data_IF_656146813414
#
_entry.id   IF_656146813414
#
_cell.length_a   1.000
_cell.length_b   1.000
_cell.length_c   1.000
_cell.angle_alpha   90.00
_cell.angle_beta   90.00
_cell.angle_gamma   90.00
#
_symmetry.space_group_name_H-M   'P 1'
#
loop_
_entity.id
_entity.type
_entity.pdbx_description
1 polymer ?
#
# COMPACT_ATOMS: atom_id res chain seq x y z
N UNK A 1 13.83 -10.66 27.69
CA UNK A 1 12.58 -10.82 26.96
C UNK A 1 12.58 -11.46 25.57
N UNK A 2 11.65 -13.12 25.46
CA UNK A 2 11.51 -13.52 24.59
C UNK A 2 11.18 -12.88 23.28
N UNK A 3 11.55 -13.41 21.84
CA UNK A 3 11.37 -12.54 20.60
C UNK A 3 9.64 -12.10 20.57
N UNK A 4 8.44 -13.17 21.11
CA UNK A 4 7.44 -12.87 20.61
C UNK A 4 7.03 -12.08 21.83
N UNK A 5 7.41 -11.88 22.70
CA UNK A 5 6.93 -10.89 24.03
C UNK A 5 7.35 -9.13 23.16
N UNK A 6 8.12 -9.61 22.90
CA UNK A 6 8.95 -7.55 22.26
C UNK A 6 8.27 -7.62 20.92
N UNK A 7 7.14 -8.47 19.90
CA UNK A 7 6.58 -8.23 18.99
C UNK A 7 5.43 -7.48 19.95
N UNK A 8 4.56 -7.95 20.32
CA UNK A 8 3.72 -7.49 21.39
C UNK A 8 3.57 -6.14 21.87
N UNK A 9 4.96 -5.96 22.44
CA UNK A 9 5.07 -4.58 23.13
C UNK A 9 5.25 -3.65 21.80
N UNK A 10 5.88 -3.85 21.01
CA UNK A 10 6.28 -3.10 19.69
C UNK A 10 4.76 -3.01 19.11
N UNK A 11 3.87 -4.05 18.66
CA UNK A 11 2.29 -3.68 18.31
C UNK A 11 1.27 -2.51 19.08
N UNK A 12 1.88 -3.04 20.16
CA UNK A 12 1.14 -2.16 21.96
C UNK A 12 1.51 -0.77 21.38
N UNK A 13 3.24 -0.03 21.18
CA UNK A 13 3.69 1.04 21.17
C UNK A 13 2.88 1.36 19.53
N UNK A 14 3.09 0.78 18.69
CA UNK A 14 2.12 0.93 17.53
C UNK A 14 0.79 1.62 17.49
N UNK A 15 0.01 0.86 18.18
CA UNK A 15 -1.52 1.08 18.50
C UNK A 15 -1.37 2.14 19.68
N UNK A 16 -0.32 2.25 20.26
CA UNK A 16 -0.44 3.44 21.02
C UNK A 16 -0.07 5.11 20.14
N UNK A 17 0.38 4.94 19.47
CA UNK A 17 0.67 6.10 18.59
C UNK A 17 0.24 7.31 17.52
N UNK A 18 0.23 8.47 18.24
CA UNK A 18 -0.87 9.23 17.43
C UNK A 18 -0.72 9.14 15.80
N UNK A 19 0.64 8.84 15.40
CA UNK A 19 1.18 9.03 14.15
C UNK A 19 0.50 8.17 13.31
N UNK A 20 0.45 6.70 13.69
CA UNK A 20 -0.20 5.62 12.76
C UNK A 20 -1.58 6.11 12.97
N UNK A 21 -2.54 6.34 13.88
CA UNK A 21 -3.61 7.02 14.04
C UNK A 21 -3.78 7.89 12.74
N UNK A 22 -3.09 8.86 12.65
CA UNK A 22 -3.17 10.40 11.89
C UNK A 22 -2.97 9.31 10.00
N UNK A 23 -1.85 8.61 10.22
CA UNK A 23 -1.91 8.07 9.02
C UNK A 23 -3.15 7.13 8.22
N UNK A 24 -3.93 6.55 9.42
CA UNK A 24 -5.08 5.65 8.95
C UNK A 24 -6.13 6.52 8.53
N UNK A 25 -6.37 7.46 9.69
CA UNK A 25 -7.12 8.37 9.58
C UNK A 25 -7.62 9.39 8.37
N UNK A 26 -6.41 9.40 7.52
CA UNK A 26 -5.81 10.21 6.41
C UNK A 26 -6.44 9.52 4.78
N UNK A 27 -5.85 8.16 5.30
CA UNK A 27 -6.06 7.07 4.10
C UNK A 27 -8.02 6.73 4.16
N UNK A 28 -8.39 6.55 5.61
CA UNK A 28 -9.83 6.47 5.48
C UNK A 28 -10.72 7.38 4.79
N UNK A 29 -10.16 8.72 4.92
CA UNK A 29 -10.39 10.03 4.56
C UNK A 29 -10.51 9.82 2.86
N UNK A 30 -9.60 9.74 2.76
CA UNK A 30 -9.29 9.99 0.73
C UNK A 30 -9.85 9.65 0.46
N UNK A 31 -10.37 7.67 1.26
CA UNK A 31 -11.12 6.78 0.25
C UNK A 31 -12.40 7.09 0.58
N UNK A 32 -12.87 7.36 1.21
CA UNK A 32 -14.44 7.88 1.66
C UNK A 32 -15.10 9.37 0.73
N UNK A 33 -14.27 9.92 0.47
CA UNK A 33 -14.04 11.28 -0.16
C UNK A 33 -13.99 10.53 -1.45
N UNK A 34 -13.66 9.61 -1.97
CA UNK A 34 -13.65 9.08 -3.58
C UNK A 34 -14.69 8.25 -3.50
N UNK A 35 -15.19 7.05 -2.45
CA UNK A 35 -16.52 6.78 -2.46
C UNK A 35 -17.85 7.73 -2.36
N UNK A 36 -18.23 8.69 -1.77
CA UNK A 36 -19.51 9.64 -1.88
C UNK A 36 -18.77 10.27 -2.96
N UNK A 37 -18.00 10.60 -3.38
CA UNK A 37 -17.95 10.77 -5.24
C UNK A 37 -18.65 10.09 -6.06
N UNK A 38 -18.03 8.82 -6.07
CA UNK A 38 -19.04 8.07 -6.98
C UNK A 38 -20.44 7.75 -6.58
N UNK A 39 -20.92 7.92 -4.96
CA UNK A 39 -22.61 8.00 -5.29
C UNK A 39 -22.75 9.43 -5.37
N UNK A 40 -22.29 10.17 -5.45
CA UNK A 40 -22.92 11.57 -6.20
C UNK A 40 -23.39 11.36 -7.61
N UNK A 41 -22.26 10.56 -8.12
CA UNK A 41 -22.12 10.70 -9.76
C UNK A 41 -23.14 9.48 -10.19
N UNK A 42 -23.57 8.63 -9.08
CA UNK A 42 -24.55 7.85 -9.24
C UNK A 42 -26.34 8.46 -9.07
N UNK A 43 -26.07 9.39 -8.57
CA UNK A 43 -27.18 10.02 -7.78
C UNK A 43 -28.31 10.31 -8.68
N UNK A 44 -29.23 9.65 -8.57
CA UNK A 44 -30.31 9.91 -9.92
C UNK A 44 -30.43 9.18 -11.32
N UNK A 45 -29.63 8.27 -11.17
CA UNK A 45 -29.61 7.13 -12.45
C UNK A 45 -30.02 6.26 -12.38
N UNK A 46 -30.77 5.69 -13.31
CA UNK A 46 -31.68 4.32 -13.55
C UNK A 46 -30.82 3.23 -12.83
N UNK A 47 -31.21 2.15 -11.85
CA UNK A 47 -30.54 1.11 -11.05
C UNK A 47 -30.13 0.08 -12.44
N UNK A 48 -30.81 0.26 -13.40
CA UNK A 48 -30.41 -0.45 -14.62
C UNK A 48 -29.02 -0.32 -15.54
N UNK A 49 -28.76 0.90 -15.16
CA UNK A 49 -27.62 1.74 -15.37
C UNK A 49 -26.53 1.54 -14.21
N UNK A 50 -26.57 1.27 -12.71
CA UNK A 50 -25.95 1.02 -12.17
C UNK A 50 -24.60 -0.16 -12.34
N UNK A 51 -23.59 0.09 -11.80
CA UNK A 51 -22.54 -0.79 -12.51
C UNK A 51 -22.39 -1.52 -11.24
N UNK A 52 -21.62 -2.86 -11.52
CA UNK A 52 -21.27 -3.50 -10.19
C UNK A 52 -20.08 -3.47 -9.15
N UNK A 53 -20.60 -4.03 -8.22
CA UNK A 53 -20.01 -3.23 -6.49
C UNK A 53 -18.74 -3.29 -6.88
N UNK A 54 -18.19 -4.45 -7.77
CA UNK A 54 -16.68 -5.13 -8.06
C UNK A 54 -16.48 -4.04 -8.62
N UNK A 55 -16.78 -3.05 -9.34
CA UNK A 55 -16.33 -2.31 -10.54
C UNK A 55 -16.51 -0.92 -9.89
N UNK A 56 -17.03 -0.91 -8.61
CA UNK A 56 -17.26 0.99 -8.32
C UNK A 56 -15.90 0.72 -7.53
N UNK A 57 -15.07 -0.49 -6.75
CA UNK A 57 -14.06 -0.56 -5.66
C UNK A 57 -12.78 0.45 -6.43
N UNK A 58 -12.51 1.26 -5.31
CA UNK A 58 -11.31 2.33 -5.06
C UNK A 58 -10.55 1.58 -6.07
N UNK A 59 -9.82 0.45 -5.93
CA UNK A 59 -9.07 0.14 -6.95
C UNK A 59 -8.97 -0.31 -8.63
N UNK A 60 -10.48 -0.02 -8.74
CA UNK A 60 -11.09 0.23 -10.25
C UNK A 60 -11.33 1.80 -10.85
N UNK A 61 -10.10 2.11 -11.72
CA UNK A 61 -10.37 3.39 -11.77
C UNK A 61 -10.79 3.59 -13.10
N UNK A 62 -12.22 4.14 -12.88
CA UNK A 62 -13.24 4.54 -14.03
C UNK A 62 -13.07 6.10 -14.55
N UNK A 63 -13.48 6.32 -15.78
CA UNK A 63 -13.91 7.89 -16.31
C UNK A 63 -14.95 7.51 -15.81
N UNK A 64 -15.89 7.13 -15.29
CA UNK A 64 -17.05 7.54 -14.81
C UNK A 64 -17.39 8.48 -14.00
N UNK A 65 -16.27 8.86 -13.02
CA UNK A 65 -16.18 10.37 -11.87
C UNK A 65 -14.68 10.52 -11.89
N UNK A 66 -14.51 11.93 -12.46
CA UNK A 66 -13.21 12.44 -12.87
C UNK A 66 -12.93 12.71 -11.51
N UNK A 67 -13.65 13.05 -10.82
CA UNK A 67 -12.95 13.08 -8.94
C UNK A 67 -12.82 12.49 -8.30
N UNK A 68 -13.33 10.95 -8.42
CA UNK A 68 -12.82 9.73 -7.68
C UNK A 68 -11.94 9.23 -8.28
N UNK A 69 -11.91 9.27 -10.19
CA UNK A 69 -10.21 8.91 -10.42
C UNK A 69 -9.24 9.82 -10.01
N UNK A 70 -8.98 11.06 -10.04
CA UNK A 70 -8.25 12.19 -9.40
C UNK A 70 -7.83 11.37 -8.17
N UNK A 71 -8.66 11.17 -6.99
CA UNK A 71 -8.65 10.84 -5.76
C UNK A 71 -7.71 9.40 -5.77
N UNK A 72 -8.20 8.54 -6.65
CA UNK A 72 -7.49 6.73 -6.77
C UNK A 72 -6.25 7.28 -7.12
N UNK A 73 -5.91 7.76 -8.39
CA UNK A 73 -4.50 8.41 -8.75
C UNK A 73 -3.90 8.75 -7.66
N UNK A 74 -4.29 9.65 -6.89
CA UNK A 74 -3.59 10.88 -5.94
C UNK A 74 -3.33 9.69 -4.33
N UNK A 75 -4.04 8.91 -4.83
CA UNK A 75 -4.05 7.29 -3.31
C UNK A 75 -2.96 6.58 -3.99
N UNK A 76 -2.86 5.93 -4.90
CA UNK A 76 -1.82 4.71 -5.37
C UNK A 76 -0.22 5.42 -5.82
N UNK A 77 -0.70 6.57 -6.04
CA UNK A 77 0.61 7.61 -6.45
C UNK A 77 1.38 8.42 -5.67
N UNK A 78 0.89 8.56 -4.49
CA UNK A 78 1.32 9.69 -3.50
C UNK A 78 1.40 8.85 -2.27
N UNK A 79 -0.23 9.30 -1.89
CA UNK A 79 -1.12 8.49 -0.70
C UNK A 79 -0.01 6.99 -0.44
N UNK A 80 0.28 5.94 -1.08
CA UNK A 80 0.55 5.15 -0.48
C UNK A 80 1.82 4.74 -0.16
N UNK A 81 2.71 5.31 -0.54
CA UNK A 81 4.17 5.10 -0.37
C UNK A 81 4.60 6.23 0.68
N UNK A 82 4.11 7.68 1.12
CA UNK A 82 4.61 8.21 1.57
C UNK A 82 3.34 8.23 3.27
N UNK A 83 2.57 7.57 3.16
CA UNK A 83 1.92 7.32 4.45
C UNK A 83 2.34 5.80 4.42
N UNK A 84 2.63 5.20 4.30
CA UNK A 84 3.13 3.38 4.30
C UNK A 84 4.56 3.80 5.07
N UNK A 85 5.03 4.86 5.00
CA UNK A 85 6.48 4.96 5.49
C UNK A 85 6.30 6.04 7.28
N UNK A 86 5.36 6.93 6.38
CA UNK A 86 4.97 7.31 7.65
C UNK A 86 4.20 6.80 9.03
N UNK A 87 3.73 5.62 8.82
CA UNK A 87 3.00 4.69 9.59
C UNK A 87 3.67 4.23 11.29
N UNK A 88 5.43 3.96 10.42
CA UNK A 88 6.06 3.11 11.68
C UNK A 88 7.39 2.99 11.75
N UNK A 89 7.96 3.63 10.15
CA UNK A 89 9.06 2.81 9.57
C UNK A 89 10.30 4.03 10.32
N UNK A 90 9.97 5.18 11.47
CA UNK A 90 10.98 6.13 11.85
C UNK A 90 10.92 5.46 13.11
N UNK A 91 10.71 4.56 13.82
CA UNK A 91 10.87 4.55 15.22
C UNK A 91 12.24 4.13 15.54
N UNK A 92 12.85 3.49 14.41
CA UNK A 92 14.43 2.92 14.80
C UNK A 92 15.45 4.50 15.46
N UNK A 93 14.57 5.27 14.36
CA UNK A 93 15.68 6.53 14.32
C UNK A 93 15.21 7.62 15.65
N UNK A 94 14.07 7.30 16.38
CA UNK A 94 13.54 8.52 17.11
C UNK A 94 14.50 7.26 18.39
N UNK A 95 14.34 6.16 18.80
CA UNK A 95 14.83 5.63 19.53
C UNK A 95 16.49 5.45 19.84
N UNK A 96 17.19 5.39 18.40
CA UNK A 96 18.68 5.97 18.46
C UNK A 96 19.16 7.21 18.92
N UNK A 97 17.92 8.35 18.17
CA UNK A 97 18.31 10.04 18.75
C UNK A 97 18.12 10.25 20.42
N UNK A 98 16.90 9.29 20.94
CA UNK A 98 16.60 9.71 22.37
C UNK A 98 18.09 8.92 23.43
N UNK A 99 18.20 8.34 23.02
CA UNK A 99 19.29 7.16 23.48
C UNK A 99 18.54 5.79 24.05
N UNK A 100 17.16 5.88 23.77
CA UNK A 100 15.90 4.87 24.30
C UNK A 100 17.00 3.44 23.95
N UNK A 101 17.48 3.43 22.78
CA UNK A 101 17.91 2.10 22.55
C UNK A 101 19.11 1.45 23.66
N UNK A 102 19.59 2.10 23.79
CA UNK A 102 20.54 1.74 25.29
C UNK A 102 19.90 0.82 26.25
N UNK A 103 18.52 1.38 27.02
CA UNK A 103 18.46 0.91 27.92
C UNK A 103 17.34 -0.09 27.49
N UNK A 104 16.99 -0.19 25.87
CA UNK A 104 16.75 -1.42 25.70
C UNK A 104 16.89 -2.86 25.41
N UNK A 105 18.30 -2.19 24.69
CA UNK A 105 19.36 -3.73 24.92
C UNK A 105 20.05 -3.99 25.82
N UNK A 106 19.57 -3.75 26.97
CA UNK A 106 20.41 -4.16 28.67
C UNK A 106 19.00 -5.35 28.55
N UNK A 107 17.89 -4.93 28.26
CA UNK A 107 16.65 -5.79 28.92
C UNK A 107 16.60 -6.84 27.88
N UNK A 108 17.09 -7.02 26.57
CA UNK A 108 16.99 -7.79 25.01
C UNK A 108 18.01 -7.93 24.45
N UNK A 109 18.23 -8.80 23.64
CA UNK A 109 18.77 -8.96 22.75
C UNK A 109 18.86 -7.93 21.78
N UNK A 110 19.89 -7.96 20.77
CA UNK A 110 19.34 -6.28 20.18
C UNK A 110 19.07 -7.02 18.96
N UNK A 111 19.20 -8.71 18.56
CA UNK A 111 19.09 -9.33 16.91
C UNK A 111 17.48 -9.21 17.10
N UNK A 112 17.06 -9.95 18.52
CA UNK A 112 15.49 -9.66 18.48
C UNK A 112 14.60 -8.37 18.65
N UNK A 113 15.24 -6.99 18.81
CA UNK A 113 14.75 -6.05 18.75
C UNK A 113 14.58 -5.78 17.66
N UNK A 114 15.59 -6.15 17.07
CA UNK A 114 15.62 -5.34 15.17
C UNK A 114 14.04 -6.28 14.48
N UNK A 115 14.16 -7.79 14.91
CA UNK A 115 13.64 -8.56 14.00
C UNK A 115 12.03 -8.10 14.35
N UNK A 116 11.65 -7.89 15.50
CA UNK A 116 10.51 -7.54 15.93
C UNK A 116 10.12 -6.01 15.95
N UNK A 117 10.56 -5.38 15.47
CA UNK A 117 10.49 -3.91 15.16
C UNK A 117 10.28 -4.30 13.13
N UNK A 118 10.82 -4.78 12.64
CA UNK A 118 10.77 -4.98 11.28
C UNK A 118 9.65 -5.97 10.94
N UNK A 119 9.11 -6.71 11.57
CA UNK A 119 7.61 -7.20 11.82
C UNK A 119 6.44 -6.19 12.34
N UNK A 120 6.92 -6.05 12.68
CA UNK A 120 5.53 -4.60 13.47
C UNK A 120 5.51 -3.38 12.10
N UNK A 121 6.68 -2.87 11.47
CA UNK A 121 6.68 -1.58 10.45
C UNK A 121 6.28 -2.72 9.79
N UNK A 122 6.30 -4.03 9.05
CA UNK A 122 6.17 -4.54 7.45
C UNK A 122 4.74 -4.90 7.84
N UNK A 123 3.98 -4.68 8.73
CA UNK A 123 2.60 -5.02 9.46
C UNK A 123 1.51 -3.68 9.12
N UNK A 124 2.54 -2.82 9.72
CA UNK A 124 1.76 -1.35 9.60
C UNK A 124 1.71 -0.76 8.50
N UNK A 125 2.56 -0.75 8.15
CA UNK A 125 2.86 -0.55 6.07
C UNK A 125 1.31 -1.31 5.27
N UNK A 126 1.22 -2.76 5.71
CA UNK A 126 0.44 -3.54 5.34
C UNK A 126 -1.09 -2.96 5.67
N UNK A 127 -1.20 -2.74 6.73
CA UNK A 127 -2.83 -2.80 7.27
C UNK A 127 -2.98 -1.38 7.16
N UNK A 128 -2.18 -0.15 7.02
CA UNK A 128 -2.85 1.26 7.16
C UNK A 128 -2.78 1.60 5.47
N UNK A 129 -2.37 0.52 4.41
CA UNK A 129 -3.23 0.65 2.55
C UNK A 129 -4.37 -0.51 2.60
N UNK A 130 -3.78 -1.65 3.41
CA UNK A 130 -5.57 -2.91 2.79
C UNK A 130 -6.55 -3.02 3.66
N UNK A 131 -6.52 -2.69 4.76
CA UNK A 131 -8.03 -2.52 5.23
C UNK A 131 -8.49 -1.31 5.09
N UNK A 132 -8.29 0.37 4.77
CA UNK A 132 -8.94 1.06 4.60
C UNK A 132 -9.43 0.69 2.70
N UNK A 133 -8.60 -0.15 2.10
CA UNK A 133 -9.18 -0.90 1.17
C UNK A 133 -10.47 -2.20 1.12
N UNK A 134 -10.06 -2.62 1.57
CA UNK A 134 -11.48 -3.61 2.08
C UNK A 134 -12.52 -2.42 2.60
N UNK A 135 -12.25 -1.69 3.15
CA UNK A 135 -13.26 -1.47 4.21
C UNK A 135 -14.59 -0.15 2.66
N UNK A 136 -13.76 -0.13 2.04
CA UNK A 136 -14.41 0.59 0.84
C UNK A 136 -15.15 -0.63 0.30
N UNK A 137 -14.53 -1.55 -0.10
CA UNK A 137 -15.40 -2.66 -1.18
C UNK A 137 -16.61 -2.61 -0.01
N UNK A 138 -16.22 -2.90 1.30
CA UNK A 138 -17.57 -3.37 1.66
C UNK A 138 -18.40 -2.23 1.72
N UNK A 139 -18.25 -1.14 1.98
CA UNK A 139 -19.01 0.26 1.42
C UNK A 139 -19.47 0.14 -0.15
N UNK A 140 -19.20 0.10 -1.33
CA UNK A 140 -19.24 -0.47 -2.23
C UNK A 140 -20.79 -1.79 -2.30
N UNK A 141 -20.75 -2.60 -1.37
CA UNK A 141 -21.96 -3.29 -1.62
C UNK A 141 -23.49 -2.85 -0.86
N UNK A 142 -23.18 -1.69 -0.11
CA UNK A 142 -24.81 -1.23 0.23
C UNK A 142 -25.06 0.19 -0.33
N UNK A 143 -24.37 0.11 -1.73
CA UNK A 143 -24.56 1.25 -2.79
C UNK A 143 -24.92 0.51 -4.34
N UNK A 144 -24.27 -0.61 -4.31
CA UNK A 144 -24.54 -1.00 -5.46
C UNK A 144 -24.84 -2.50 -5.60
N UNK A 145 -25.29 -3.05 -6.98
CA UNK A 145 -25.53 -4.48 -7.06
C UNK A 145 -24.54 -5.14 -6.79
N UNK A 146 -24.68 -6.61 -6.51
CA UNK A 146 -23.53 -7.69 -6.26
C UNK A 146 -23.35 -8.18 -7.96
N UNK A 147 -24.41 -8.29 -8.78
CA UNK A 147 -24.07 -8.66 -10.12
C UNK A 147 -25.19 -7.36 -10.64
N UNK A 148 -24.53 -7.07 -11.49
CA UNK A 148 -24.87 -5.39 -12.59
C UNK A 148 -25.14 -6.47 -13.84
N UNK A 149 -26.39 -5.88 -14.72
CA UNK A 149 -26.37 -5.89 -15.83
C UNK A 149 -25.05 -5.40 -17.26
N UNK A 150 -24.75 -4.15 -16.64
CA UNK A 150 -23.57 -3.30 -17.92
C UNK A 150 -22.39 -3.60 -16.62
N UNK A 151 -21.37 -3.45 -17.62
CA UNK A 151 -20.30 -2.80 -16.84
C UNK A 151 -19.75 -1.64 -17.19
N UNK A 152 -18.84 -0.82 -16.74
CA UNK A 152 -18.77 0.16 -16.58
C UNK A 152 -17.97 0.92 -18.11
N UNK A 153 -17.90 -0.17 -19.04
CA UNK A 153 -17.48 0.22 -20.77
C UNK A 153 -18.79 0.01 -20.89
N UNK A 154 -20.13 0.00 -20.65
CA UNK A 154 -21.65 -0.09 -21.00
C UNK A 154 -21.76 -1.35 -22.01
N UNK A 155 -20.69 -2.26 -21.78
CA UNK A 155 -20.83 -3.77 -22.95
C UNK A 155 -21.07 -4.71 -21.24
N UNK A 156 -22.00 -5.37 -22.58
CA UNK A 156 -22.85 -6.97 -21.50
C UNK A 156 -21.36 -7.43 -21.01
N UNK A 157 -21.72 -8.15 -19.72
CA UNK A 157 -20.20 -8.85 -18.97
C UNK A 157 -19.91 -9.67 -20.10
N UNK A 158 -20.57 -10.39 -20.60
CA UNK A 158 -20.04 -11.79 -22.03
C UNK A 158 -19.46 -10.95 -22.94
N UNK A 159 -19.47 -9.48 -22.91
CA UNK A 159 -18.90 -9.15 -24.36
C UNK A 159 -17.60 -8.23 -24.16
N UNK A 160 -17.05 -8.10 -23.21
CA UNK A 160 -16.17 -7.25 -22.39
C UNK A 160 -14.87 -7.73 -23.61
N UNK A 161 -14.57 -6.66 -24.46
CA UNK A 161 -13.38 -6.83 -25.26
C UNK A 161 -12.22 -6.75 -24.82
N UNK A 162 -11.83 -5.98 -23.93
CA UNK A 162 -10.72 -5.87 -23.50
C UNK A 162 -10.37 -6.36 -22.43
N UNK A 163 -11.00 -7.53 -22.12
CA UNK A 163 -10.61 -9.28 -21.16
C UNK A 163 -9.17 -9.35 -21.12
N UNK A 164 -8.71 -9.41 -22.34
CA UNK A 164 -7.11 -10.08 -22.72
C UNK A 164 -6.03 -9.18 -22.56
N UNK A 165 -6.81 -7.97 -22.05
CA UNK A 165 -6.08 -6.51 -21.93
C UNK A 165 -6.09 -6.10 -20.19
N UNK A 166 -6.58 -6.88 -19.45
CA UNK A 166 -6.51 -6.69 -17.96
C UNK A 166 -5.44 -8.00 -17.67
N UNK A 167 -4.84 -7.27 -16.19
CA UNK A 167 -4.20 -8.00 -15.23
C UNK A 167 -5.17 -9.18 -14.17
N UNK A 168 -4.64 -10.54 -15.04
CA UNK A 168 -5.54 -11.53 -14.20
C UNK A 168 -6.98 -11.58 -14.78
N UNK A 169 -6.83 -11.92 -15.91
CA UNK A 169 -8.52 -11.84 -16.50
C UNK A 169 -9.27 -12.78 -16.40
N UNK A 170 -9.25 -14.18 -16.11
CA UNK A 170 -9.93 -15.05 -15.70
C UNK A 170 -10.33 -15.24 -14.37
N UNK A 171 -9.74 -14.47 -13.52
CA UNK A 171 -10.13 -14.22 -12.01
C UNK A 171 -10.93 -13.09 -12.15
N UNK A 172 -10.83 -12.05 -12.66
CA UNK A 172 -12.04 -10.62 -12.97
C UNK A 172 -13.46 -11.48 -13.13
N UNK A 173 -13.42 -12.04 -14.26
CA UNK A 173 -14.52 -12.78 -14.74
C UNK A 173 -15.41 -13.52 -14.10
N UNK A 174 -14.53 -14.67 -13.21
CA UNK A 174 -15.38 -15.56 -12.55
C UNK A 174 -15.37 -15.68 -11.19
N UNK A 175 -14.67 -14.79 -10.33
CA UNK A 175 -14.63 -14.05 -9.09
C UNK A 175 -14.03 -12.92 -9.06
N UNK A 176 -14.80 -11.77 -9.11
CA UNK A 176 -14.55 -10.31 -9.85
C UNK A 176 -14.37 -9.68 -7.96
N UNK A 177 -14.68 -9.82 -7.04
CA UNK A 177 -14.49 -9.63 -5.19
C UNK A 177 -13.05 -10.16 -4.92
N UNK A 178 -12.95 -11.46 -5.26
CA UNK A 178 -11.58 -12.38 -5.09
C UNK A 178 -10.24 -11.01 -6.12
N UNK A 179 -10.61 -11.00 -7.17
CA UNK A 179 -9.27 -10.21 -7.84
C UNK A 179 -9.29 -9.00 -6.92
N UNK A 180 -10.50 -8.05 -6.69
CA UNK A 180 -10.13 -6.63 -5.78
C UNK A 180 -9.47 -7.09 -4.99
N UNK A 181 -10.25 -8.06 -3.84
CA UNK A 181 -9.32 -8.46 -3.00
C UNK A 181 -7.99 -8.87 -3.05
N UNK A 182 -7.09 -9.47 -3.91
CA UNK A 182 -6.08 -9.34 -4.04
C UNK A 182 -5.37 -8.75 -4.33
N UNK A 183 -5.70 -7.32 -5.54
CA UNK A 183 -5.29 -6.51 -5.43
C UNK A 183 -5.18 -5.08 -4.66
N UNK A 184 -6.31 -5.41 -3.20
CA UNK A 184 -6.08 -4.63 -2.21
C UNK A 184 -4.46 -5.57 -0.98
N UNK A 185 -4.45 -6.90 -1.44
CA UNK A 185 -3.64 -7.52 -0.71
C UNK A 185 -1.97 -7.10 -1.36
N UNK A 186 -2.18 -6.73 -3.01
CA UNK A 186 -0.73 -6.45 -3.79
C UNK A 186 -0.61 -5.17 -2.91
N UNK A 187 -1.54 -4.06 -2.97
CA UNK A 187 -1.30 -3.04 -2.68
C UNK A 187 -1.08 -2.97 -0.94
N UNK A 188 -1.33 -3.69 -0.72
CA UNK A 188 -0.89 -3.91 1.23
C UNK A 188 0.65 -4.06 1.50
N UNK A 189 0.80 -5.13 0.51
CA UNK A 189 1.93 -5.63 0.35
C UNK A 189 3.21 -5.10 -0.05
N UNK A 190 2.70 -4.13 -0.91
CA UNK A 190 3.65 -2.94 -1.55
C UNK A 190 4.06 -2.04 -0.75
N UNK A 191 2.38 -1.38 0.00
CA UNK A 191 3.31 -0.57 1.13
C UNK A 191 4.07 -1.05 2.45
N UNK A 192 3.79 -2.45 2.44
CA UNK A 192 4.74 -3.33 3.27
C UNK A 192 6.76 -2.96 2.82
N UNK A 193 6.48 -3.20 1.94
CA UNK A 193 8.00 -3.28 1.21
C UNK A 193 8.38 -1.59 1.26
N UNK A 194 7.98 -0.79 0.99
CA UNK A 194 8.00 0.41 1.26
C UNK A 194 8.05 0.61 3.15
N UNK A 195 7.58 0.74 3.68
CA UNK A 195 7.39 1.07 5.28
C UNK A 195 9.39 0.51 5.40
N UNK A 196 9.08 -1.15 4.91
CA UNK A 196 10.45 -1.42 5.59
C UNK A 196 11.71 -1.53 5.10
N UNK A 197 11.80 -0.83 3.91
CA UNK A 197 12.27 -0.20 3.01
C UNK A 197 13.13 1.27 3.89
N UNK A 198 11.83 2.02 3.81
CA UNK A 198 12.06 3.64 5.40
C UNK A 198 12.93 2.79 5.77
N UNK A 199 11.99 2.07 7.17
CA UNK A 199 13.14 1.68 8.34
C UNK A 199 14.57 1.29 7.91
N UNK A 200 14.72 0.51 6.80
CA UNK A 200 16.33 0.31 6.72
C UNK A 200 17.11 1.45 6.53
N UNK A 201 16.73 2.63 5.70
CA UNK A 201 17.15 3.73 5.48
C UNK A 201 17.41 4.75 6.79
N UNK A 202 16.79 4.00 7.76
CA UNK A 202 16.96 4.46 8.97
C UNK A 202 17.91 4.25 9.93
N UNK A 203 18.65 3.21 9.52
CA UNK A 203 20.07 2.34 9.91
C UNK A 203 21.62 3.57 9.00
N UNK A 204 21.02 4.17 8.19
CA UNK A 204 22.14 4.49 7.27
C UNK A 204 22.17 6.30 7.92
N UNK A 205 20.76 7.20 7.47
CA UNK A 205 20.76 8.29 7.59
C UNK A 205 20.45 8.70 9.28
N UNK A 206 20.91 9.34 9.67
CA UNK A 206 21.37 9.73 11.35
C UNK A 206 20.87 11.44 11.44
N UNK A 207 20.72 11.72 9.97
CA UNK A 207 20.27 13.02 10.67
C UNK A 207 18.72 14.04 10.47
N UNK A 208 18.10 12.85 9.78
CA UNK A 208 16.57 13.88 10.02
C UNK A 208 15.95 13.00 9.61
N UNK A 209 14.58 12.79 10.38
CA UNK A 209 13.78 11.91 10.73
C UNK A 209 12.52 12.39 9.15
N UNK A 210 12.48 13.50 8.45
CA UNK A 210 12.02 13.72 7.38
C UNK A 210 12.55 12.99 6.13
N UNK A 211 13.97 13.09 6.28
CA UNK A 211 14.35 12.20 4.96
C UNK A 211 14.07 10.33 4.96
N UNK A 212 14.65 10.10 6.35
CA UNK A 212 14.10 8.76 6.34
C UNK A 212 12.78 8.30 5.88
N UNK A 213 11.74 8.69 5.66
CA UNK A 213 9.97 8.50 5.51
C UNK A 213 10.29 9.04 4.30
N UNK A 214 10.54 10.43 3.96
CA UNK A 214 10.50 10.90 2.57
C UNK A 214 10.90 9.88 1.06
N UNK A 215 12.45 9.58 1.49
CA UNK A 215 13.31 9.14 0.53
C UNK A 215 12.54 7.88 -0.43
N UNK A 216 12.08 6.22 0.22
CA UNK A 216 11.21 5.83 -0.78
C UNK A 216 10.16 6.12 -1.28
N UNK A 217 9.46 7.24 -1.17
CA UNK A 217 8.48 7.98 -1.87
C UNK A 217 8.59 8.37 -2.75
N UNK A 218 9.64 9.11 -2.77
CA UNK A 218 9.97 10.43 -3.61
C UNK A 218 10.94 9.50 -5.07
N UNK A 219 11.50 8.57 -4.76
CA UNK A 219 11.77 7.44 -5.51
C UNK A 219 10.95 6.44 -6.00
N UNK A 220 9.89 6.26 -5.65
CA UNK A 220 8.81 5.45 -6.27
C UNK A 220 8.19 6.78 -7.07
N UNK A 221 7.95 7.44 -6.56
CA UNK A 221 6.95 8.93 -7.49
C UNK A 221 7.95 8.92 -8.67
N UNK A 222 8.96 9.73 -8.94
CA UNK A 222 10.30 9.86 -9.50
C UNK A 222 10.18 8.28 -10.81
N UNK A 223 10.42 7.51 -9.80
CA UNK A 223 9.96 6.28 -10.98
C UNK A 223 9.27 6.14 -11.93
N UNK A 224 7.81 6.27 -11.37
CA UNK A 224 6.77 6.31 -12.33
C UNK A 224 6.53 7.30 -13.25
N UNK A 225 7.21 8.32 -12.63
CA UNK A 225 7.56 9.42 -13.45
C UNK A 225 8.06 9.47 -15.11
N UNK A 226 9.33 8.42 -14.40
CA UNK A 226 10.48 8.49 -16.02
C UNK A 226 9.75 7.50 -16.43
N UNK A 227 9.30 6.37 -16.28
CA UNK A 227 8.64 5.09 -16.84
C UNK A 227 7.42 5.44 -17.82
N UNK A 228 6.30 6.53 -17.42
CA UNK A 228 5.79 7.43 -18.18
C UNK A 228 6.10 7.84 -18.60
N UNK A 229 7.23 9.13 -19.05
CA UNK A 229 7.42 10.04 -19.68
C UNK A 229 8.42 9.18 -20.85
N UNK A 230 9.44 7.91 -20.16
CA UNK A 230 9.75 6.78 -21.47
C UNK A 230 8.60 6.00 -22.19
N UNK A 231 7.79 6.02 -22.16
CA UNK A 231 6.25 5.59 -22.54
C UNK A 231 6.00 3.57 -22.58
N UNK A 232 7.23 3.61 -21.17
CA UNK A 232 7.45 2.12 -20.46
C UNK A 232 6.26 1.76 -20.21
N UNK A 233 5.42 1.57 -20.15
CA UNK A 233 3.81 1.30 -19.26
C UNK A 233 4.22 -0.23 -18.55
N UNK A 234 4.80 -0.88 -19.32
CA UNK A 234 4.84 -2.82 -18.61
C UNK A 234 5.63 -2.34 -17.40
N UNK A 235 6.73 -1.44 -17.08
CA UNK A 235 7.54 -1.17 -16.36
C UNK A 235 6.96 -0.63 -14.99
N UNK A 236 5.50 0.38 -15.01
CA UNK A 236 5.18 1.61 -13.79
C UNK A 236 4.41 0.91 -12.89
N UNK A 237 5.18 0.92 -11.92
CA UNK A 237 4.87 0.00 -10.58
C UNK A 237 3.38 0.41 -10.30
N UNK A 238 2.93 1.42 -10.75
CA UNK A 238 1.54 2.43 -10.21
C UNK A 238 0.42 1.26 -10.78
N UNK A 239 0.38 1.08 -12.46
CA UNK A 239 -0.43 0.35 -13.19
C UNK A 239 -0.72 -1.02 -12.72
N UNK A 240 0.07 -1.35 -11.91
CA UNK A 240 0.30 -2.95 -11.47
C UNK A 240 -0.80 -3.12 -9.44
N UNK A 241 -1.15 -1.73 -9.28
CA UNK A 241 -1.25 -2.11 -7.93
C UNK A 241 -3.03 -1.92 -7.86
N UNK A 242 -3.62 -1.15 -9.13
CA UNK A 242 -4.73 -1.44 -8.94
C UNK A 242 -5.15 -1.67 -10.36
N UNK A 243 -6.60 -2.17 -10.43
CA UNK A 243 -7.22 -2.99 -11.87
C UNK A 243 -7.79 -1.90 -12.63
N UNK A 244 -6.93 -1.80 -13.82
CA UNK A 244 -7.33 -1.05 -14.87
C UNK A 244 -7.78 -2.44 -16.07
N UNK A 245 -8.52 -1.55 -17.33
CA UNK A 245 -9.18 -1.98 -18.35
C UNK A 245 -7.75 -2.09 -19.66
N UNK A 246 -6.80 -1.32 -19.26
CA UNK A 246 -6.07 -0.97 -20.51
C UNK A 246 -4.58 -1.65 -20.28
N UNK A 247 -4.52 -2.26 -19.08
CA UNK A 247 -2.64 -2.85 -18.92
C UNK A 247 -2.91 -4.40 -18.57
N UNK A 248 -1.94 -5.09 -19.49
CA UNK A 248 -1.98 -5.97 -18.96
C UNK A 248 0.06 -6.32 -18.61
N UNK A 249 0.17 -6.14 -17.16
CA UNK A 249 1.18 -6.29 -16.61
C UNK A 249 1.69 -7.26 -16.62
N UNK A 250 3.43 -7.57 -16.72
CA UNK A 250 4.00 -8.67 -16.12
C UNK A 250 4.05 -9.38 -14.71
N UNK A 251 3.15 -9.84 -13.99
CA UNK A 251 2.88 -9.43 -12.74
C UNK A 251 4.37 -10.53 -11.76
N UNK A 252 5.12 -11.18 -12.75
CA UNK A 252 6.55 -11.84 -12.13
C UNK A 252 7.31 -10.38 -12.04
N UNK A 253 7.42 -9.23 -12.98
CA UNK A 253 7.86 -8.05 -12.36
C UNK A 253 7.82 -7.48 -11.35
N UNK A 254 6.90 -7.37 -10.95
CA UNK A 254 6.35 -6.80 -9.64
C UNK A 254 7.21 -7.46 -8.33
N UNK A 255 6.71 -8.49 -8.55
CA UNK A 255 6.90 -9.68 -7.37
C UNK A 255 8.74 -9.63 -7.30
N UNK A 256 9.34 -9.57 -8.58
CA UNK A 256 10.56 -9.36 -8.37
C UNK A 256 10.88 -8.00 -7.50
N UNK A 257 10.97 -6.83 -8.20
CA UNK A 257 10.91 -5.88 -7.44
C UNK A 257 10.25 -5.45 -6.08
N UNK A 258 9.03 -6.31 -5.57
CA UNK A 258 9.27 -6.34 -4.40
C UNK A 258 9.93 -7.62 -3.69
N UNK A 259 10.58 -8.21 -4.21
CA UNK A 259 11.90 -9.74 -3.64
C UNK A 259 13.18 -8.66 -3.59
N UNK A 260 13.01 -7.65 -4.05
CA UNK A 260 14.58 -7.11 -4.95
C UNK A 260 14.18 -5.73 -3.62
N UNK A 261 13.35 -5.30 -3.04
CA UNK A 261 13.20 -4.21 -2.14
C UNK A 261 13.31 -4.52 -0.45
N UNK A 262 12.74 -6.08 -0.07
CA UNK A 262 13.27 -7.17 0.81
C UNK A 262 14.54 -7.42 0.89
N UNK A 263 15.46 -7.77 0.02
CA UNK A 263 16.55 -8.69 0.06
C UNK A 263 17.60 -6.83 0.34
N UNK A 264 17.54 -6.19 -0.12
CA UNK A 264 18.02 -4.56 -0.17
C UNK A 264 18.10 -4.45 1.32
N UNK A 265 16.73 -4.10 1.91
CA UNK A 265 16.42 -4.08 3.15
C UNK A 265 16.91 -4.46 4.46
N UNK A 266 16.65 -6.29 3.99
CA UNK A 266 17.64 -6.71 4.55
C UNK A 266 19.04 -6.99 4.91
N UNK A 267 20.20 -6.62 4.13
CA UNK A 267 21.09 -6.79 3.56
C UNK A 267 21.48 -5.30 4.45
N UNK A 268 20.73 -4.36 4.26
CA UNK A 268 21.11 -3.08 5.54
C UNK A 268 21.19 -3.32 6.65
N UNK A 269 20.25 -3.99 7.24
CA UNK A 269 19.57 -4.15 8.32
C UNK A 269 20.75 -5.13 8.96
N UNK A 270 21.22 -6.31 8.24
CA UNK A 270 22.12 -7.03 8.46
C UNK A 270 23.42 -6.61 8.65
N UNK A 271 23.75 -5.48 7.51
CA UNK A 271 25.06 -5.05 7.18
C UNK A 271 25.62 -4.50 8.35
N UNK A 272 24.62 -3.34 9.03
CA UNK A 272 24.68 -2.27 9.95
C UNK A 272 25.05 -3.13 11.43
N UNK A 273 24.31 -4.16 11.14
CA UNK A 273 24.24 -5.03 12.55
C UNK A 273 25.56 -5.62 12.99
N UNK A 274 25.90 -6.31 11.92
CA UNK A 274 27.49 -6.74 11.98
C UNK A 274 28.96 -5.33 12.13
N UNK A 275 28.71 -4.43 11.87
CA UNK A 275 29.79 -3.02 11.53
C UNK A 275 29.43 -2.33 12.73
N UNK A 276 28.50 -1.95 13.41
CA UNK A 276 28.00 -1.32 14.62
C UNK A 276 28.37 -2.65 16.13
N UNK A 277 29.62 -3.15 15.81
CA UNK A 277 30.12 -3.89 17.09
C UNK A 277 30.62 -2.92 18.26
N UNK A 278 31.23 -1.73 17.91
CA UNK A 278 31.73 -0.81 19.03
C UNK A 278 31.12 0.13 18.80
N UNK A 279 30.65 0.52 19.83
CA UNK A 279 30.68 2.14 20.73
C UNK A 279 29.04 1.77 21.42
N UNK A 280 29.76 0.95 23.18
CA UNK A 280 29.01 0.96 24.26
C UNK A 280 29.18 2.48 24.52
#
# INVERSE_FOLDING_TARGET
>A
MKLIEMIKLEFKLLLSRKEFFYTFTIMMVLISIGFLSKCFSLYGRDIAKVYPASQLWFGWISDFSKIARLISELFYMFALPFIASLAYSDTYFIDYNTGMIKNIIIRCNKKDYIISKTVVVFASGFIVIFLPLVIEQILCFFVAPVSGRFDILHTKAYQFPYIKAMQFPVLFINYPYLSNFLFAVIAGMFGACISLVSYSISFINKKSRLLVVAIPGIVYVVYNFIVEFLNMRHLSLLNYLYSCVTFVGNTSYLLKVMAGMIIISGIIILGRNLVVKDEL
#
